data_IF_091938693137
#
_entry.id   IF_091938693137
#
_cell.length_a   1.000
_cell.length_b   1.000
_cell.length_c   1.000
_cell.angle_alpha   90.00
_cell.angle_beta   90.00
_cell.angle_gamma   90.00
#
_symmetry.space_group_name_H-M   'P 1'
#
loop_
_entity.id
_entity.type
_entity.pdbx_description
1 polymer ?
#
# COMPACT_ATOMS: atom_id res chain seq x y z
N UNK A 1 -71.92 18.17 5.20
CA UNK A 1 -70.31 18.07 4.73
C UNK A 1 -70.40 16.45 4.80
N UNK A 2 -70.28 15.61 4.01
CA UNK A 2 -69.81 14.20 3.89
C UNK A 2 -68.34 14.52 3.54
N UNK A 3 -67.54 13.71 5.04
CA UNK A 3 -66.31 13.20 4.53
C UNK A 3 -66.59 11.83 3.47
N UNK A 4 -65.76 12.26 2.44
CA UNK A 4 -65.65 11.03 1.47
C UNK A 4 -64.14 10.23 2.09
N UNK A 5 -64.74 9.16 2.29
CA UNK A 5 -63.46 8.16 2.83
C UNK A 5 -62.77 7.36 1.44
N UNK A 6 -61.91 8.67 1.38
CA UNK A 6 -61.41 8.24 0.09
C UNK A 6 -60.16 7.08 0.86
N UNK A 7 -60.79 5.64 0.46
CA UNK A 7 -60.11 4.86 0.68
C UNK A 7 -58.92 4.18 -0.39
N UNK A 8 -57.50 3.85 0.43
CA UNK A 8 -56.76 2.87 0.01
C UNK A 8 -56.77 2.06 -0.82
N UNK A 9 -57.65 2.11 -1.42
CA UNK A 9 -57.37 0.85 -2.44
C UNK A 9 -56.95 1.45 -3.67
N UNK A 10 -56.34 2.42 -4.07
CA UNK A 10 -55.39 2.80 -4.93
C UNK A 10 -53.93 2.14 -4.73
N UNK A 11 -53.76 1.67 -3.95
CA UNK A 11 -52.05 0.61 -3.62
C UNK A 11 -52.28 -0.79 -3.86
N UNK A 12 -53.64 -1.46 -3.54
CA UNK A 12 -53.80 -2.87 -3.67
C UNK A 12 -53.31 -3.49 -4.91
N UNK A 13 -53.16 -3.08 -6.05
CA UNK A 13 -52.93 -3.69 -7.02
C UNK A 13 -51.97 -3.48 -8.41
N UNK A 14 -50.71 -2.71 -7.57
CA UNK A 14 -49.50 -3.03 -7.83
C UNK A 14 -49.34 -4.09 -7.33
N UNK A 15 -48.42 -5.78 -8.05
CA UNK A 15 -47.79 -6.17 -7.71
C UNK A 15 -46.49 -5.86 -6.74
N UNK A 16 -46.38 -6.26 -5.41
CA UNK A 16 -45.61 -5.61 -4.37
C UNK A 16 -44.26 -5.92 -4.76
N UNK A 17 -43.43 -4.52 -5.43
CA UNK A 17 -42.21 -4.44 -5.83
C UNK A 17 -41.49 -5.34 -4.69
N UNK A 18 -40.69 -6.57 -5.31
CA UNK A 18 -39.69 -7.02 -4.46
C UNK A 18 -38.60 -6.42 -4.12
N UNK A 19 -38.51 -6.05 -2.65
CA UNK A 19 -37.20 -5.81 -1.74
C UNK A 19 -36.30 -6.56 -2.28
N UNK A 20 -34.99 -5.93 -2.25
CA UNK A 20 -33.16 -6.87 -2.52
C UNK A 20 -33.46 -7.84 -0.85
N UNK A 21 -34.32 -7.90 0.12
CA UNK A 21 -34.61 -8.63 0.98
C UNK A 21 -34.83 -10.23 0.42
N UNK A 22 -35.96 -9.79 -0.35
CA UNK A 22 -36.72 -11.24 -0.70
C UNK A 22 -35.44 -12.16 -1.67
N UNK A 23 -34.63 -11.82 -1.77
CA UNK A 23 -33.36 -12.40 -2.77
C UNK A 23 -32.25 -12.97 -1.63
N UNK A 24 -32.32 -14.26 -1.72
CA UNK A 24 -31.15 -15.33 -1.06
C UNK A 24 -30.00 -15.59 -1.91
N UNK A 25 -30.09 -15.37 -3.02
CA UNK A 25 -29.28 -15.02 -4.47
C UNK A 25 -28.42 -14.12 -5.21
N UNK A 26 -27.47 -13.77 -5.25
CA UNK A 26 -27.40 -13.08 -5.75
C UNK A 26 -27.51 -12.74 -7.77
N UNK A 27 -27.67 -14.04 -8.16
CA UNK A 27 -27.82 -14.74 -9.45
C UNK A 27 -29.01 -13.87 -9.80
N UNK A 28 -30.25 -14.47 -9.14
CA UNK A 28 -31.51 -13.92 -8.71
C UNK A 28 -32.05 -12.52 -8.87
N UNK A 29 -31.41 -12.11 -8.13
CA UNK A 29 -31.63 -11.04 -7.67
C UNK A 29 -31.25 -9.86 -8.94
N UNK A 30 -29.90 -9.97 -10.02
CA UNK A 30 -29.32 -9.49 -10.72
C UNK A 30 -30.63 -9.73 -11.73
N UNK A 31 -30.79 -10.72 -11.78
CA UNK A 31 -31.96 -11.56 -13.41
C UNK A 31 -33.15 -10.39 -13.05
N UNK A 32 -33.91 -10.28 -11.49
CA UNK A 32 -34.72 -9.34 -11.54
C UNK A 32 -34.68 -7.95 -11.74
N UNK A 33 -33.32 -7.76 -10.96
CA UNK A 33 -32.71 -6.29 -10.74
C UNK A 33 -32.79 -5.75 -12.95
N UNK A 34 -32.60 -6.21 -13.45
CA UNK A 34 -31.88 -6.01 -15.04
C UNK A 34 -33.27 -5.58 -15.80
N UNK A 35 -34.85 -6.42 -14.82
CA UNK A 35 -35.92 -6.40 -15.77
C UNK A 35 -37.01 -5.32 -15.09
N UNK A 36 -36.85 -5.09 -13.86
CA UNK A 36 -37.78 -5.06 -13.06
C UNK A 36 -37.09 -3.39 -11.80
N UNK A 37 -38.17 -2.78 -11.90
CA UNK A 37 -37.22 -1.95 -10.31
C UNK A 37 -38.11 -2.58 -9.02
N UNK A 38 -36.62 -2.72 -8.59
CA UNK A 38 -36.77 -2.98 -6.76
C UNK A 38 -37.13 -1.84 -5.99
N UNK A 39 -37.90 -2.51 -5.01
CA UNK A 39 -38.05 -1.62 -3.97
C UNK A 39 -37.01 -1.56 -2.92
N UNK A 40 -36.69 -0.22 -2.50
CA UNK A 40 -35.43 -0.33 -1.48
C UNK A 40 -35.90 -0.94 -0.02
N UNK A 41 -34.95 -1.31 0.94
CA UNK A 41 -35.27 -1.41 2.30
C UNK A 41 -35.18 -0.01 3.03
N UNK A 42 -36.21 -0.04 4.02
CA UNK A 42 -36.29 1.64 4.38
C UNK A 42 -35.26 2.10 4.86
N UNK A 43 -34.00 0.87 5.51
CA UNK A 43 -32.74 1.01 5.72
C UNK A 43 -31.22 1.01 5.69
N UNK A 44 -30.56 2.03 5.66
CA UNK A 44 -29.17 1.24 4.63
C UNK A 44 -28.33 0.14 6.10
N UNK A 45 -28.79 0.35 6.60
CA UNK A 45 -28.21 -1.10 7.60
C UNK A 45 -28.23 -2.32 6.97
N UNK A 46 -29.49 -2.25 6.74
CA UNK A 46 -30.18 -3.38 6.16
C UNK A 46 -29.87 -3.85 4.88
N UNK A 47 -29.39 -2.88 4.34
CA UNK A 47 -29.03 -3.25 2.69
C UNK A 47 -27.79 -3.56 3.04
N UNK A 48 -26.77 -3.02 3.56
CA UNK A 48 -25.10 -3.43 3.88
C UNK A 48 -24.81 -4.65 4.51
N UNK A 49 -25.86 -5.50 5.14
CA UNK A 49 -26.14 -6.75 5.93
C UNK A 49 -26.23 -7.36 4.69
N UNK A 50 -27.08 -7.40 3.75
CA UNK A 50 -26.98 -8.47 2.72
C UNK A 50 -25.92 -8.17 1.73
N UNK A 51 -24.85 -8.97 1.63
CA UNK A 51 -23.68 -9.58 0.56
C UNK A 51 -23.73 -8.91 -0.85
N UNK A 52 -25.26 -9.79 -1.30
CA UNK A 52 -25.82 -9.72 -2.08
C UNK A 52 -26.46 -8.80 -2.70
N UNK A 53 -26.55 -7.43 -1.65
CA UNK A 53 -27.07 -5.88 -2.58
C UNK A 53 -26.06 -4.84 -2.57
N UNK A 54 -24.89 -5.52 -2.34
CA UNK A 54 -23.84 -5.02 -2.72
C UNK A 54 -23.32 -4.74 -3.89
N UNK A 55 -23.28 -5.40 -4.95
CA UNK A 55 -23.16 -5.63 -6.13
C UNK A 55 -24.03 -4.66 -6.89
N UNK A 56 -25.65 -5.12 -6.35
CA UNK A 56 -26.90 -4.02 -7.14
C UNK A 56 -26.64 -2.79 -6.62
N UNK A 57 -26.31 -2.10 -5.55
CA UNK A 57 -26.05 -0.90 -5.65
C UNK A 57 -24.88 -0.13 -6.57
N UNK A 58 -24.08 -0.77 -6.96
CA UNK A 58 -22.89 -0.76 -7.91
C UNK A 58 -23.47 -0.21 -9.47
N UNK A 59 -24.55 -1.49 -9.89
CA UNK A 59 -25.69 -1.54 -10.88
C UNK A 59 -26.15 -0.29 -10.92
N UNK A 60 -26.92 0.52 -10.18
CA UNK A 60 -27.83 1.14 -10.16
C UNK A 60 -27.36 2.69 -9.41
N UNK A 61 -26.71 3.55 -10.75
CA UNK A 61 -26.25 4.47 -10.41
C UNK A 61 -26.90 5.89 -9.72
N UNK A 62 -28.58 5.80 -9.88
CA UNK A 62 -29.60 6.43 -8.88
C UNK A 62 -29.54 6.25 -7.78
N UNK A 63 -29.28 5.52 -7.39
CA UNK A 63 -29.15 5.07 -5.89
C UNK A 63 -28.05 5.99 -4.89
N UNK A 64 -26.95 6.07 -5.67
CA UNK A 64 -25.94 6.37 -5.42
C UNK A 64 -25.60 8.09 -4.81
N UNK A 65 -26.53 8.66 -4.83
CA UNK A 65 -26.72 9.60 -4.16
C UNK A 65 -27.50 9.81 -2.81
N UNK A 66 -28.74 9.34 -3.01
CA UNK A 66 -29.25 8.89 -1.67
C UNK A 66 -28.79 7.98 -0.82
N UNK A 67 -27.65 7.33 -1.52
CA UNK A 67 -27.17 6.46 -0.49
C UNK A 67 -25.90 7.44 0.46
N UNK A 68 -25.22 8.22 -0.73
CA UNK A 68 -23.97 9.09 -0.16
C UNK A 68 -24.94 10.36 1.13
N UNK A 69 -26.13 10.43 1.12
CA UNK A 69 -26.57 11.25 2.16
C UNK A 69 -27.08 10.67 3.16
N UNK A 70 -27.65 9.20 3.39
CA UNK A 70 -28.06 8.63 4.28
C UNK A 70 -26.51 8.17 5.40
N UNK A 71 -25.91 7.92 4.40
CA UNK A 71 -24.30 7.53 5.44
C UNK A 71 -23.78 8.93 5.67
N UNK A 72 -23.86 9.97 5.03
CA UNK A 72 -23.15 11.16 5.78
C UNK A 72 -24.32 11.44 7.14
N UNK A 73 -25.86 11.34 7.37
CA UNK A 73 -26.47 11.33 8.24
C UNK A 73 -25.91 10.47 9.20
N UNK A 74 -25.37 8.85 9.47
CA UNK A 74 -25.45 7.68 9.72
C UNK A 74 -24.29 7.98 11.05
N UNK A 75 -22.90 8.41 9.78
CA UNK A 75 -21.72 8.57 10.10
C UNK A 75 -21.55 9.75 11.47
N UNK A 76 -22.38 10.73 10.86
CA UNK A 76 -22.73 12.12 12.07
C UNK A 76 -23.04 12.12 13.26
N UNK A 77 -24.42 11.10 13.34
CA UNK A 77 -24.66 11.27 14.31
C UNK A 77 -24.33 9.65 15.26
N UNK A 78 -24.01 8.81 14.48
CA UNK A 78 -23.39 7.38 15.54
C UNK A 78 -22.38 7.45 16.24
N UNK A 79 -20.89 8.57 15.56
CA UNK A 79 -19.89 8.98 15.66
C UNK A 79 -19.60 10.08 15.94
N UNK A 80 -20.29 11.20 15.47
CA UNK A 80 -19.83 12.66 16.09
C UNK A 80 -20.50 12.97 17.05
N UNK A 81 -21.85 12.61 17.38
CA UNK A 81 -23.06 13.05 18.44
C UNK A 81 -23.57 12.25 19.54
N UNK A 82 -22.78 11.28 19.69
CA UNK A 82 -22.31 10.43 21.06
C UNK A 82 -23.43 9.30 20.92
N UNK A 83 -24.35 9.05 20.05
CA UNK A 83 -25.82 8.40 19.90
C UNK A 83 -25.61 6.83 20.62
N UNK A 84 -26.42 6.46 21.27
CA UNK A 84 -26.10 4.98 22.02
C UNK A 84 -26.35 3.84 21.37
N UNK A 85 -25.66 3.61 20.32
CA UNK A 85 -25.46 2.52 19.82
C UNK A 85 -24.25 1.85 20.16
N UNK A 86 -24.10 0.43 20.17
CA UNK A 86 -23.03 -0.67 21.20
C UNK A 86 -21.86 -0.63 20.25
N UNK A 87 -20.76 -0.32 20.89
CA UNK A 87 -19.72 -0.76 20.13
C UNK A 87 -19.39 -1.97 19.30
N UNK A 88 -20.03 -2.84 19.10
CA UNK A 88 -20.10 -4.01 18.45
C UNK A 88 -20.99 -3.96 17.12
N UNK A 89 -21.89 -3.08 17.05
CA UNK A 89 -22.60 -2.44 15.96
C UNK A 89 -21.81 -1.41 15.41
N UNK A 90 -21.23 -0.40 15.69
CA UNK A 90 -20.81 0.32 15.43
C UNK A 90 -19.17 -0.08 14.62
N UNK A 91 -18.65 -0.83 15.19
CA UNK A 91 -17.47 -1.41 14.48
C UNK A 91 -17.98 -2.41 13.25
N UNK A 92 -18.96 -3.88 13.18
CA UNK A 92 -19.58 -4.06 12.51
C UNK A 92 -20.14 -3.82 10.88
N UNK A 93 -21.12 -1.97 11.38
CA UNK A 93 -21.28 -1.49 10.27
C UNK A 93 -20.22 -0.51 9.77
N UNK A 94 -18.73 -0.42 10.28
CA UNK A 94 -17.57 0.39 9.56
C UNK A 94 -16.49 -0.64 8.83
N UNK A 95 -16.87 -2.15 9.36
CA UNK A 95 -16.22 -2.89 8.57
C UNK A 95 -17.10 -3.52 7.37
N UNK A 96 -18.79 -3.53 7.18
CA UNK A 96 -19.13 -3.51 5.99
C UNK A 96 -19.10 -2.39 5.34
N UNK A 97 -18.64 -1.05 5.88
CA UNK A 97 -18.60 -0.32 5.01
C UNK A 97 -17.17 -0.42 4.29
N UNK A 98 -16.69 -0.85 4.70
CA UNK A 98 -14.96 -0.79 4.06
C UNK A 98 -15.06 -2.54 3.12
N UNK A 99 -15.92 -3.07 3.35
CA UNK A 99 -16.01 -4.05 2.63
C UNK A 99 -17.20 -3.70 1.26
N UNK A 100 -17.69 -2.50 1.32
CA UNK A 100 -18.74 -1.90 0.74
C UNK A 100 -17.74 -1.39 -0.82
N UNK A 101 -16.43 -0.46 0.14
CA UNK A 101 -15.57 0.43 -0.53
C UNK A 101 -14.49 -0.51 -1.46
N UNK A 102 -14.58 -1.64 -0.60
CA UNK A 102 -13.27 -2.43 -1.56
C UNK A 102 -14.06 -3.27 -2.62
N UNK A 103 -15.23 -3.68 -2.61
CA UNK A 103 -16.34 -4.16 -3.94
C UNK A 103 -16.09 -3.41 -4.84
N UNK A 104 -16.75 -1.66 -4.47
CA UNK A 104 -16.80 -0.56 -5.66
C UNK A 104 -15.53 -0.41 -6.42
N UNK A 105 -14.44 -0.93 -5.51
CA UNK A 105 -13.41 0.03 -5.32
C UNK A 105 -13.01 1.30 -5.62
N UNK A 106 -13.77 2.17 -4.67
CA UNK A 106 -13.99 3.79 -4.91
C UNK A 106 -13.96 3.70 -3.85
N UNK A 107 -13.89 5.39 -3.44
CA UNK A 107 -14.00 5.69 -2.15
C UNK A 107 -15.30 7.09 -1.83
N UNK A 108 -16.19 6.75 -1.25
CA UNK A 108 -17.47 7.40 -0.64
C UNK A 108 -17.36 8.71 -0.17
N UNK A 109 -17.75 9.74 -0.86
CA UNK A 109 -17.39 11.21 -0.37
C UNK A 109 -18.11 11.22 1.02
N UNK A 110 -19.18 10.56 1.11
CA UNK A 110 -19.84 11.06 2.76
C UNK A 110 -18.24 10.39 4.12
N UNK A 111 -18.05 9.12 3.60
CA UNK A 111 -16.84 8.37 4.12
C UNK A 111 -15.75 9.23 4.34
N UNK A 112 -15.24 10.24 3.17
CA UNK A 112 -13.97 11.25 3.76
C UNK A 112 -14.53 12.33 4.19
N UNK A 113 -15.93 12.77 3.91
CA UNK A 113 -16.49 13.92 4.69
C UNK A 113 -15.79 13.46 6.52
N UNK A 114 -16.41 12.64 6.79
CA UNK A 114 -16.57 11.58 7.96
C UNK A 114 -15.27 11.56 8.40
N UNK A 115 -14.04 10.88 7.75
CA UNK A 115 -13.13 10.30 8.10
C UNK A 115 -12.14 12.10 8.19
N UNK A 116 -12.54 12.70 7.66
CA UNK A 116 -12.03 14.30 7.89
C UNK A 116 -12.11 15.05 8.83
N UNK A 117 -13.48 14.58 9.70
CA UNK A 117 -14.19 15.36 10.46
C UNK A 117 -13.71 14.06 12.12
N UNK A 118 -13.80 13.35 11.70
CA UNK A 118 -13.49 12.24 12.97
C UNK A 118 -12.34 11.90 13.34
N UNK A 119 -11.21 11.53 12.49
CA UNK A 119 -9.96 11.39 12.67
C UNK A 119 -9.29 12.73 13.66
N UNK A 120 -8.55 14.14 13.58
CA UNK A 120 -8.96 15.28 14.34
C UNK A 120 -9.08 15.11 15.67
N UNK A 121 -10.06 14.03 16.10
CA UNK A 121 -10.75 14.15 17.36
C UNK A 121 -10.91 12.78 17.89
N UNK A 122 -9.93 11.16 17.02
CA UNK A 122 -9.91 10.37 17.54
C UNK A 122 -9.34 9.95 18.12
N UNK A 123 -9.51 9.15 19.49
CA UNK A 123 -8.86 8.49 20.32
C UNK A 123 -7.96 7.67 19.87
N UNK A 124 -7.30 7.24 19.25
CA UNK A 124 -6.42 6.06 18.20
C UNK A 124 -6.25 4.51 18.87
N UNK A 125 -7.63 4.35 19.68
CA UNK A 125 -8.02 2.99 19.70
C UNK A 125 -9.26 2.34 19.36
N UNK A 126 -10.47 3.33 19.53
CA UNK A 126 -11.33 2.36 18.73
C UNK A 126 -11.37 2.41 17.48
N UNK A 127 -12.38 1.00 17.22
CA UNK A 127 -12.05 0.89 15.70
C UNK A 127 -10.90 1.02 14.63
N UNK A 128 -9.43 0.67 15.46
CA UNK A 128 -8.73 1.18 15.02
C UNK A 128 -8.48 0.33 13.45
N UNK A 129 -8.76 -0.61 13.43
CA UNK A 129 -8.30 -1.10 11.95
C UNK A 129 -9.43 -1.16 11.07
N UNK A 130 -10.39 -0.73 11.58
CA UNK A 130 -11.96 -0.29 10.51
C UNK A 130 -11.77 1.37 10.19
N UNK A 131 -11.27 1.94 10.94
CA UNK A 131 -11.03 3.11 10.02
C UNK A 131 -9.46 3.19 8.82
N UNK A 132 -8.49 2.04 9.74
CA UNK A 132 -7.49 2.50 8.42
C UNK A 132 -7.92 1.78 6.79
N UNK A 133 -8.99 0.55 7.02
CA UNK A 133 -9.51 -0.06 6.46
C UNK A 133 -10.34 0.84 5.36
N UNK A 134 -11.47 1.78 6.15
CA UNK A 134 -11.91 2.82 5.49
C UNK A 134 -11.00 4.25 4.39
N UNK A 135 -9.91 4.66 4.95
CA UNK A 135 -8.85 5.02 4.55
C UNK A 135 -8.34 4.39 3.55
N UNK A 136 -8.20 3.50 3.32
CA UNK A 136 -7.76 2.64 1.76
C UNK A 136 -8.28 3.15 0.40
N UNK A 137 -9.80 3.26 0.63
CA UNK A 137 -10.04 3.87 0.00
C UNK A 137 -11.56 5.49 0.33
N UNK A 138 -10.27 6.18 0.10
CA UNK A 138 -11.02 7.63 -0.13
C UNK A 138 -11.35 8.34 -1.21
N UNK A 139 -12.38 9.37 -1.51
CA UNK A 139 -13.18 9.94 -2.43
C UNK A 139 -12.04 10.93 -2.40
N UNK A 140 -11.48 11.88 -4.08
CA UNK A 140 -10.53 12.45 -3.73
C UNK A 140 -10.68 13.96 -3.85
N UNK A 141 -12.15 14.21 -3.90
CA UNK A 141 -12.78 15.40 -3.58
C UNK A 141 -13.49 15.64 -2.47
N UNK A 142 -13.23 16.36 -1.42
CA UNK A 142 -12.25 17.55 -2.09
C UNK A 142 -11.02 17.54 -1.19
N UNK A 143 -10.10 18.02 -2.13
CA UNK A 143 -8.73 17.80 -2.07
C UNK A 143 -8.07 17.77 -0.17
N UNK A 144 -8.87 18.84 0.43
CA UNK A 144 -8.81 19.48 1.92
C UNK A 144 -8.55 18.16 2.81
N UNK A 145 -10.14 17.16 2.55
CA UNK A 145 -10.22 16.32 3.55
C UNK A 145 -9.18 15.17 3.00
N UNK A 146 -9.17 15.57 1.60
CA UNK A 146 -7.49 14.15 1.76
C UNK A 146 -6.84 14.27 2.34
N UNK A 147 -6.31 15.83 2.53
CA UNK A 147 -4.71 16.26 2.85
C UNK A 147 -4.80 16.00 4.61
N UNK A 148 -6.13 16.43 4.94
CA UNK A 148 -6.69 16.45 6.40
C UNK A 148 -6.29 14.86 7.13
N UNK A 149 -6.78 14.18 6.03
CA UNK A 149 -6.44 12.60 7.27
C UNK A 149 -5.24 11.85 6.71
N UNK A 150 -4.62 12.32 5.61
CA UNK A 150 -3.03 11.84 5.43
C UNK A 150 -2.37 12.35 6.60
N UNK A 151 -2.62 14.28 6.76
CA UNK A 151 -1.52 14.90 7.55
C UNK A 151 -2.28 14.29 9.01
N UNK A 152 -3.19 14.07 9.40
CA UNK A 152 -3.83 13.91 11.20
C UNK A 152 -3.34 12.37 10.82
N UNK A 153 -3.38 11.58 10.12
CA UNK A 153 -2.71 9.79 10.60
C UNK A 153 -0.93 9.89 10.57
N UNK A 154 -0.58 11.14 9.91
CA UNK A 154 0.93 11.08 9.73
C UNK A 154 1.51 11.16 11.09
N UNK A 155 0.64 12.57 12.01
CA UNK A 155 1.31 12.93 13.17
C UNK A 155 0.91 11.71 14.43
N UNK A 156 -0.56 10.84 13.89
CA UNK A 156 -0.55 9.13 14.76
C UNK A 156 0.53 8.31 14.22
N UNK A 157 1.30 8.46 13.18
CA UNK A 157 1.99 7.82 13.01
C UNK A 157 3.09 7.66 13.87
N UNK A 158 3.51 9.04 14.04
CA UNK A 158 4.91 9.47 14.96
C UNK A 158 5.31 9.34 16.38
N UNK A 159 4.01 9.02 16.88
CA UNK A 159 3.69 8.64 18.69
C UNK A 159 3.35 7.48 18.67
N UNK A 160 3.02 7.01 17.68
CA UNK A 160 2.10 5.03 17.38
C UNK A 160 3.28 4.21 17.58
N UNK A 161 2.93 2.92 17.76
CA UNK A 161 3.70 1.91 18.80
C UNK A 161 4.21 1.19 17.28
N UNK A 162 5.19 0.45 17.34
CA UNK A 162 5.70 -0.49 15.86
C UNK A 162 4.88 -0.83 14.88
N UNK A 163 3.76 -1.34 15.90
CA UNK A 163 2.87 -2.70 14.87
C UNK A 163 1.89 -1.55 14.72
N UNK A 164 1.42 -0.62 15.29
CA UNK A 164 0.58 0.50 14.89
C UNK A 164 0.89 1.18 13.69
N UNK A 165 2.05 1.86 13.73
CA UNK A 165 2.85 2.31 12.58
C UNK A 165 3.40 1.81 11.33
N UNK A 166 3.13 -0.09 11.02
CA UNK A 166 3.22 -0.93 10.43
C UNK A 166 1.96 -0.72 9.61
N UNK A 167 0.51 -0.52 10.24
CA UNK A 167 -1.18 -0.81 9.80
C UNK A 167 -0.61 0.76 9.19
N UNK A 168 -1.03 1.58 9.51
CA UNK A 168 -0.96 2.90 9.07
C UNK A 168 -0.11 3.25 7.96
N UNK A 169 1.46 2.65 7.63
CA UNK A 169 2.28 2.59 6.70
C UNK A 169 1.45 1.63 5.42
N UNK A 170 1.08 0.56 5.93
CA UNK A 170 0.46 -0.36 4.89
C UNK A 170 -1.04 0.28 4.16
N UNK A 171 -1.45 1.32 5.00
CA UNK A 171 -2.95 2.07 4.74
C UNK A 171 -2.52 3.34 3.62
N UNK A 172 -1.41 3.65 4.18
CA UNK A 172 -1.02 5.08 3.28
C UNK A 172 -0.55 4.00 1.44
N UNK A 173 0.57 2.88 1.80
CA UNK A 173 0.89 2.40 0.80
C UNK A 173 -0.76 1.41 -0.25
N UNK A 174 -1.46 1.38 0.53
CA UNK A 174 -2.51 0.79 -0.04
C UNK A 174 -3.45 2.06 -0.94
N UNK A 175 -3.93 3.12 -0.25
CA UNK A 175 -4.28 4.26 -0.75
C UNK A 175 -3.76 4.65 -2.08
N UNK A 176 -2.50 4.85 -1.48
CA UNK A 176 -1.56 5.48 -2.97
C UNK A 176 -1.67 4.22 -4.01
N UNK A 177 -1.65 3.30 -3.89
CA UNK A 177 -1.97 1.93 -4.82
C UNK A 177 -3.68 2.25 -5.57
N UNK A 178 -4.71 2.06 -4.46
CA UNK A 178 -5.95 2.92 -5.36
C UNK A 178 -6.18 3.71 -5.40
N UNK A 179 -5.03 4.97 -5.42
CA UNK A 179 -5.89 6.22 -6.42
C UNK A 179 -5.14 6.28 -7.49
N UNK A 180 -3.53 5.54 -7.48
CA UNK A 180 -2.96 5.37 -9.10
C UNK A 180 -3.62 4.50 -9.84
N UNK A 181 -4.74 3.40 -9.31
CA UNK A 181 -4.87 2.49 -10.26
C UNK A 181 -6.14 3.15 -10.88
N UNK A 182 -6.74 3.99 -9.79
CA UNK A 182 -8.44 4.38 -10.03
C UNK A 182 -7.94 5.80 -11.16
N UNK A 183 -6.95 6.63 -11.37
CA UNK A 183 -6.44 7.25 -11.98
C UNK A 183 -6.40 7.19 -13.69
N UNK A 184 -6.26 6.09 -13.57
CA UNK A 184 -6.20 5.28 -15.17
C UNK A 184 -7.70 4.31 -15.99
N UNK A 185 -7.87 3.80 -15.15
CA UNK A 185 -9.25 3.37 -15.18
C UNK A 185 -10.62 3.72 -15.42
N UNK A 186 -11.11 4.07 -16.98
CA UNK A 186 -12.23 4.54 -17.43
C UNK A 186 -13.32 3.50 -16.84
N UNK A 187 -13.77 3.86 -14.96
CA UNK A 187 -14.55 3.31 -14.71
C UNK A 187 -16.20 3.99 -14.29
N UNK A 188 -17.33 3.30 -14.27
CA UNK A 188 -18.21 4.15 -13.29
C UNK A 188 -17.84 4.58 -12.21
N UNK A 189 -18.17 5.92 -11.91
CA UNK A 189 -17.79 6.38 -10.67
C UNK A 189 -18.72 6.20 -9.68
N UNK A 190 -18.88 5.98 -8.66
CA UNK A 190 -19.68 6.13 -7.64
C UNK A 190 -20.49 7.88 -7.99
N UNK A 191 -21.44 8.13 -7.99
CA UNK A 191 -22.10 9.18 -8.03
C UNK A 191 -21.95 10.08 -9.91
N UNK A 192 -20.98 8.95 -10.56
CA UNK A 192 -20.13 9.54 -12.08
C UNK A 192 -19.51 10.80 -11.35
N UNK A 193 -18.91 10.47 -10.82
CA UNK A 193 -17.86 12.13 -10.68
C UNK A 193 -16.71 11.41 -11.81
N UNK A 194 -16.00 12.88 -12.34
CA UNK A 194 -14.78 12.53 -13.52
C UNK A 194 -13.93 12.61 -13.07
N UNK A 195 -12.69 11.56 -12.76
CA UNK A 195 -11.35 12.19 -12.70
C UNK A 195 -10.65 13.01 -12.92
N UNK A 196 -10.48 13.88 -11.88
CA UNK A 196 -10.04 14.91 -12.22
C UNK A 196 -8.62 15.24 -11.58
N UNK A 197 -7.78 16.71 -12.72
CA UNK A 197 -6.74 16.96 -12.32
C UNK A 197 -6.18 16.75 -10.60
N UNK A 198 -6.80 17.12 -10.30
CA UNK A 198 -6.66 16.89 -8.38
C UNK A 198 -6.32 15.98 -7.82
N UNK A 199 -6.57 14.54 -8.95
CA UNK A 199 -6.33 13.51 -8.35
C UNK A 199 -4.63 12.93 -8.56
N UNK A 200 -4.05 13.46 -9.44
CA UNK A 200 -2.26 13.34 -9.46
C UNK A 200 -1.82 13.98 -8.76
N UNK A 201 -2.37 15.10 -8.36
CA UNK A 201 -1.68 16.45 -7.20
C UNK A 201 -1.74 15.62 -5.73
N UNK A 202 -3.04 14.74 -5.69
CA UNK A 202 -3.18 14.09 -4.04
C UNK A 202 -2.03 12.54 -4.36
N UNK A 203 -2.20 11.86 -5.22
CA UNK A 203 -1.16 11.13 -5.38
C UNK A 203 0.35 11.36 -5.32
N UNK A 204 0.32 12.96 -5.79
CA UNK A 204 1.99 13.08 -5.84
C UNK A 204 2.41 13.33 -3.75
N UNK A 205 1.23 14.62 -3.31
CA UNK A 205 0.98 14.57 -2.17
C UNK A 205 1.49 13.28 -1.11
N UNK A 206 0.56 12.79 -1.44
CA UNK A 206 0.67 10.87 -0.77
C UNK A 206 2.00 10.07 -0.98
N UNK A 207 2.49 10.48 -1.97
CA UNK A 207 4.16 9.92 -2.56
C UNK A 207 4.95 10.59 -1.89
N UNK A 208 4.65 11.85 -1.43
CA UNK A 208 5.87 11.92 -0.30
C UNK A 208 5.39 12.04 0.70
N UNK A 209 4.14 12.21 1.42
CA UNK A 209 3.94 11.47 2.93
C UNK A 209 4.42 10.42 3.31
N UNK A 210 4.48 9.23 2.37
CA UNK A 210 4.69 7.58 2.16
C UNK A 210 6.07 8.14 2.66
N UNK A 211 7.06 8.59 2.15
CA UNK A 211 8.09 8.93 2.16
C UNK A 211 8.94 9.55 3.60
N UNK A 212 8.50 10.73 3.71
CA UNK A 212 8.68 11.01 5.50
C UNK A 212 8.58 10.28 6.33
N UNK A 213 7.26 9.25 6.25
CA UNK A 213 6.60 8.31 7.30
C UNK A 213 7.84 6.92 6.84
N UNK A 214 8.37 6.51 5.88
CA UNK A 214 9.14 5.90 5.85
C UNK A 214 10.20 6.25 6.59
N UNK A 215 10.81 7.44 6.02
CA UNK A 215 12.35 8.08 6.69
C UNK A 215 12.44 8.52 8.12
N UNK A 216 11.25 8.76 9.07
CA UNK A 216 10.42 9.04 10.25
C UNK A 216 10.44 7.43 10.76
N UNK A 217 10.06 6.47 9.85
CA UNK A 217 10.12 5.12 10.92
C UNK A 217 11.51 4.89 11.47
N UNK A 218 12.44 5.03 10.24
CA UNK A 218 13.48 4.28 9.90
C UNK A 218 14.49 5.49 11.04
N UNK A 219 14.44 6.42 11.43
CA UNK A 219 14.70 7.07 11.69
C UNK A 219 14.57 6.60 13.67
N UNK A 220 13.46 6.74 14.08
CA UNK A 220 12.80 5.76 15.28
C UNK A 220 13.52 4.86 15.73
N UNK A 221 13.16 3.96 14.80
CA UNK A 221 13.51 2.63 14.47
C UNK A 221 14.44 1.28 13.94
N UNK A 222 15.58 1.97 13.74
CA UNK A 222 16.36 1.62 12.58
C UNK A 222 16.85 0.10 12.66
N UNK A 223 16.71 -0.77 13.83
CA UNK A 223 16.58 -2.09 13.79
C UNK A 223 15.05 -2.97 13.85
N UNK A 224 14.37 -2.42 13.15
CA UNK A 224 13.13 -3.30 13.39
C UNK A 224 12.73 -3.52 11.68
N UNK A 225 13.35 -4.93 11.81
CA UNK A 225 13.06 -5.42 10.55
C UNK A 225 11.67 -5.56 9.98
N UNK A 226 10.52 -5.38 10.59
CA UNK A 226 9.50 -5.57 9.99
C UNK A 226 9.08 -3.81 9.63
N UNK A 227 9.52 -2.76 9.91
CA UNK A 227 9.23 -1.66 9.41
C UNK A 227 9.88 -1.06 8.11
N UNK A 228 11.35 -2.03 8.40
CA UNK A 228 12.61 -1.67 7.10
C UNK A 228 11.83 -2.74 5.81
N UNK A 229 11.09 -3.80 6.12
CA UNK A 229 10.63 -4.43 5.45
C UNK A 229 9.35 -3.50 4.82
N UNK A 230 8.51 -2.83 5.33
CA UNK A 230 7.48 -2.31 5.25
C UNK A 230 7.71 -0.65 4.12
N UNK A 231 8.53 -0.49 4.76
CA UNK A 231 9.22 0.89 3.94
C UNK A 231 9.79 0.44 2.44
N UNK A 232 10.26 -0.41 2.24
CA UNK A 232 10.89 -1.12 1.06
C UNK A 232 9.53 -1.42 0.62
N UNK A 233 8.54 -2.22 0.77
CA UNK A 233 7.72 -2.83 0.13
C UNK A 233 6.39 -1.29 -0.29
N UNK A 234 6.31 -0.18 0.60
CA UNK A 234 5.88 0.67 0.17
C UNK A 234 6.74 1.57 -1.12
N UNK A 235 8.04 1.44 -1.07
CA UNK A 235 8.55 2.23 -2.50
C UNK A 235 8.33 1.21 -4.06
N UNK A 236 8.50 0.39 -3.42
CA UNK A 236 8.24 -1.26 -4.51
C UNK A 236 7.02 -0.94 -4.93
N UNK A 237 5.72 -0.68 -4.26
CA UNK A 237 4.55 -0.46 -4.43
C UNK A 237 4.32 1.00 -5.48
N UNK A 238 4.91 1.91 -4.81
CA UNK A 238 5.05 3.34 -6.06
C UNK A 238 5.69 2.97 -7.44
N UNK A 239 7.31 1.73 -7.39
CA UNK A 239 7.86 1.65 -8.98
C UNK A 239 6.81 1.01 -9.46
N UNK A 240 6.04 0.08 -8.99
CA UNK A 240 5.27 -0.71 -9.58
C UNK A 240 3.95 -0.06 -10.38
N UNK A 241 3.57 0.72 -9.14
CA UNK A 241 2.21 1.45 -9.70
C UNK A 241 2.70 2.60 -11.38
N UNK A 242 3.87 3.20 -10.71
CA UNK A 242 4.80 3.95 -11.75
C UNK A 242 4.79 3.40 -13.16
N UNK A 243 5.24 2.37 -13.04
CA UNK A 243 5.33 1.09 -14.43
C UNK A 243 3.97 1.03 -14.92
N UNK A 244 3.02 0.73 -14.43
CA UNK A 244 1.45 0.29 -14.70
C UNK A 244 0.69 1.17 -14.89
N UNK A 245 0.53 2.54 -14.35
CA UNK A 245 -0.37 3.65 -14.30
C UNK A 245 0.25 4.99 -14.69
N UNK A 246 1.40 4.69 -14.99
CA UNK A 246 2.44 6.26 -15.26
C UNK A 246 2.42 6.96 -13.84
N UNK A 247 2.49 7.07 -12.67
CA UNK A 247 1.81 7.53 -11.50
C UNK A 247 3.43 8.40 -11.36
N UNK A 248 3.23 9.89 -11.13
CA UNK A 248 3.69 10.66 -10.93
C UNK A 248 4.72 10.32 -9.40
N UNK A 249 5.50 11.11 -9.16
CA UNK A 249 6.54 10.69 -8.25
C UNK A 249 7.43 10.35 -7.54
N UNK A 250 8.45 9.22 -8.47
CA UNK A 250 8.72 7.85 -7.91
C UNK A 250 10.36 8.15 -7.76
N UNK A 251 10.64 8.21 -5.97
CA UNK A 251 11.85 8.18 -5.47
C UNK A 251 12.65 6.83 -4.70
N UNK A 252 13.51 6.79 -4.85
CA UNK A 252 14.76 5.94 -3.84
C UNK A 252 15.20 6.81 -2.69
N UNK A 253 14.94 5.72 -1.91
CA UNK A 253 15.62 6.56 -0.49
C UNK A 253 16.89 5.93 0.10
N UNK A 254 17.96 6.67 -0.27
CA UNK A 254 19.00 6.05 0.46
C UNK A 254 19.07 5.03 1.86
N UNK A 255 18.54 5.62 2.82
CA UNK A 255 17.84 5.04 4.31
C UNK A 255 17.94 3.93 3.89
N UNK A 256 16.68 3.30 3.12
CA UNK A 256 16.40 2.23 2.80
C UNK A 256 17.07 1.33 2.37
N UNK A 257 17.67 1.89 1.35
CA UNK A 257 18.53 0.92 0.34
C UNK A 257 19.66 0.11 1.42
N UNK A 258 20.90 1.16 2.30
CA UNK A 258 21.83 1.05 2.63
C UNK A 258 21.14 0.21 4.05
N UNK A 259 20.21 0.24 4.92
CA UNK A 259 19.54 -0.44 5.93
C UNK A 259 19.68 -1.64 5.52
N UNK A 260 18.74 -2.22 4.02
CA UNK A 260 18.55 -3.25 3.61
C UNK A 260 19.81 -3.92 3.38
N UNK A 261 20.62 -3.25 2.52
CA UNK A 261 21.89 -3.66 2.36
C UNK A 261 23.31 -4.35 3.52
N UNK A 262 22.90 -3.85 4.63
CA UNK A 262 23.88 -4.23 5.77
C UNK A 262 22.87 -4.74 6.57
N UNK A 263 21.65 -5.39 6.95
CA UNK A 263 20.99 -6.22 8.01
C UNK A 263 20.92 -7.58 7.33
N UNK A 264 20.82 -8.16 8.04
CA UNK A 264 21.48 -9.89 8.16
C UNK A 264 19.95 -10.26 7.27
N UNK A 265 19.54 -10.53 6.50
CA UNK A 265 18.30 -10.99 6.17
C UNK A 265 18.35 -10.95 4.61
N UNK A 266 18.37 -12.12 4.33
CA UNK A 266 18.18 -12.35 2.62
C UNK A 266 16.88 -11.91 1.77
N UNK A 267 15.54 -11.83 2.43
CA UNK A 267 14.73 -11.27 2.23
C UNK A 267 14.64 -9.94 1.56
N UNK A 268 15.43 -9.10 2.64
CA UNK A 268 15.38 -7.70 2.63
C UNK A 268 16.25 -7.17 1.26
N UNK A 269 18.06 -8.43 1.46
CA UNK A 269 18.32 -8.16 0.14
C UNK A 269 17.88 -8.21 -1.06
N UNK A 270 16.93 -9.16 -1.35
CA UNK A 270 15.74 -9.63 -2.35
C UNK A 270 15.01 -8.26 -2.86
N UNK A 271 14.35 -8.07 -1.58
CA UNK A 271 13.51 -7.15 -1.23
C UNK A 271 14.27 -5.71 -2.27
N UNK A 272 15.56 -5.31 -1.66
CA UNK A 272 16.52 -4.64 -2.35
C UNK A 272 16.63 -4.93 -3.99
N UNK A 273 17.41 -5.80 -4.07
CA UNK A 273 17.64 -6.05 -5.57
C UNK A 273 16.14 -6.15 -6.89
N UNK A 274 14.52 -6.64 -6.42
CA UNK A 274 13.68 -5.79 -6.57
C UNK A 274 12.99 -4.84 -6.97
N UNK A 275 13.61 -4.20 -5.62
CA UNK A 275 13.43 -2.27 -5.37
C UNK A 275 14.05 -1.75 -6.54
N UNK A 276 15.32 -2.19 -6.86
CA UNK A 276 16.09 -1.23 -7.85
C UNK A 276 15.98 -1.82 -9.03
N UNK A 277 15.61 -3.22 -9.41
CA UNK A 277 15.42 -3.48 -10.87
C UNK A 277 13.81 -3.03 -11.51
N UNK A 278 12.96 -2.63 -10.35
CA UNK A 278 11.60 -1.92 -10.59
C UNK A 278 12.17 -0.46 -11.23
N UNK A 279 12.61 0.51 -10.47
CA UNK A 279 13.64 1.70 -10.65
C UNK A 279 14.22 1.74 -11.51
N UNK A 280 15.20 0.92 -12.25
CA UNK A 280 15.62 0.61 -13.66
C UNK A 280 15.48 0.47 -14.74
N UNK A 281 13.59 0.14 -14.64
CA UNK A 281 12.73 -0.35 -15.52
C UNK A 281 11.76 1.31 -15.68
N UNK A 282 11.67 1.55 -14.64
CA UNK A 282 10.45 3.20 -14.67
C UNK A 282 11.25 4.04 -15.36
N UNK A 283 12.94 4.52 -15.16
CA UNK A 283 14.00 5.45 -15.30
C UNK A 283 14.12 5.19 -16.75
N UNK A 284 14.31 3.65 -17.24
CA UNK A 284 14.37 3.44 -19.12
C UNK A 284 12.96 3.21 -20.02
N UNK A 285 12.08 3.92 -18.93
CA UNK A 285 10.15 3.52 -19.66
C UNK A 285 10.23 5.08 -19.55
N UNK A 286 10.78 6.07 -18.96
CA UNK A 286 9.97 7.28 -18.43
C UNK A 286 11.12 8.26 -18.86
N UNK A 287 11.06 9.47 -20.05
CA UNK A 287 12.14 9.98 -20.68
C UNK A 287 12.50 11.32 -19.89
N UNK A 288 11.44 11.47 -18.45
CA UNK A 288 11.71 13.15 -17.94
C UNK A 288 12.77 12.49 -16.39
N UNK A 289 13.03 11.53 -16.33
CA UNK A 289 13.44 11.64 -14.50
C UNK A 289 14.84 12.07 -14.39
N UNK A 290 14.60 12.76 -12.71
CA UNK A 290 15.98 13.03 -12.75
C UNK A 290 17.20 12.94 -12.96
N UNK A 291 18.10 13.10 -13.46
CA UNK A 291 19.32 13.07 -13.48
C UNK A 291 19.52 12.20 -11.75
N UNK A 292 19.56 13.23 -10.65
CA UNK A 292 19.64 12.61 -9.61
C UNK A 292 19.42 11.26 -8.96
N UNK A 293 17.99 11.06 -9.87
CA UNK A 293 17.09 9.78 -9.37
C UNK A 293 18.11 8.24 -9.97
N UNK A 294 18.82 8.62 -10.98
CA UNK A 294 19.89 7.68 -11.80
C UNK A 294 20.95 7.62 -10.95
N UNK A 295 21.37 8.52 -11.05
CA UNK A 295 22.89 8.63 -9.92
C UNK A 295 22.59 7.93 -8.76
N UNK A 296 21.66 8.48 -8.22
CA UNK A 296 21.17 7.49 -6.63
C UNK A 296 21.06 5.61 -7.31
N UNK A 297 20.34 5.65 -8.27
CA UNK A 297 19.93 4.57 -8.32
C UNK A 297 21.07 3.41 -8.90
N UNK A 298 21.93 3.95 -9.42
CA UNK A 298 23.87 3.54 -10.06
C UNK A 298 24.56 3.62 -8.90
N UNK A 299 24.55 4.30 -7.42
CA UNK A 299 25.37 4.36 -6.40
C UNK A 299 24.70 3.08 -5.61
N UNK A 300 23.50 2.87 -5.34
CA UNK A 300 23.17 2.12 -4.40
C UNK A 300 23.29 0.54 -5.21
N UNK A 301 23.12 0.44 -6.46
CA UNK A 301 23.46 -0.59 -7.43
C UNK A 301 24.80 -0.93 -6.87
N UNK A 302 25.83 -0.03 -7.20
CA UNK A 302 27.54 -0.02 -6.88
C UNK A 302 27.39 -0.34 -5.12
N UNK A 303 27.19 0.22 -4.24
CA UNK A 303 27.06 -0.50 -2.98
C UNK A 303 26.76 -1.91 -3.08
N UNK A 304 26.01 -1.97 -3.68
CA UNK A 304 25.10 -3.74 -3.54
C UNK A 304 26.18 -4.66 -4.26
N UNK A 305 26.67 -3.95 -5.59
CA UNK A 305 27.55 -4.93 -6.16
C UNK A 305 29.21 -5.35 -4.96
N UNK A 306 29.15 -4.06 -4.91
CA UNK A 306 30.79 -4.00 -4.13
C UNK A 306 30.55 -4.43 -2.48
N UNK A 307 29.62 -5.00 -2.00
CA UNK A 307 29.39 -5.75 -0.71
C UNK A 307 28.91 -6.83 -1.31
N UNK A 308 28.14 -7.69 -2.09
CA UNK A 308 27.71 -8.95 -2.16
C UNK A 308 28.72 -8.95 -2.98
N UNK A 309 29.27 -9.07 -4.08
CA UNK A 309 30.19 -9.71 -4.85
C UNK A 309 31.50 -9.66 -4.75
N UNK A 310 31.65 -8.32 -4.82
CA UNK A 310 33.44 -8.08 -5.17
C UNK A 310 34.05 -8.22 -3.68
N UNK A 311 33.10 -8.31 -2.69
CA UNK A 311 33.50 -7.87 -0.93
C UNK A 311 34.48 -6.80 -1.18
N UNK A 312 34.29 -5.56 -1.49
CA UNK A 312 34.75 -4.64 -1.14
C UNK A 312 34.56 -3.27 -0.98
N UNK A 313 33.26 -3.71 -0.09
CA UNK A 313 32.09 -2.71 0.57
C UNK A 313 32.92 -1.53 1.04
N UNK A 314 34.09 -1.38 1.96
CA UNK A 314 34.46 -0.29 2.72
C UNK A 314 35.85 0.10 2.06
N UNK A 315 36.59 -0.71 1.11
CA UNK A 315 37.66 -0.15 0.26
C UNK A 315 37.20 0.53 -0.61
N UNK A 316 36.01 -0.14 -1.76
CA UNK A 316 35.49 0.71 -2.63
C UNK A 316 33.77 2.07 -1.87
N UNK A 317 34.27 2.43 -1.09
CA UNK A 317 32.91 3.03 -0.46
C UNK A 317 32.86 4.17 -0.87
N UNK A 318 33.79 5.12 -1.83
CA UNK A 318 33.65 6.12 -2.85
C UNK A 318 32.92 5.79 -3.59
N UNK A 319 32.36 4.99 -4.30
CA UNK A 319 31.72 4.63 -5.19
C UNK A 319 30.38 4.85 -4.93
N UNK A 320 30.03 4.32 -4.27
CA UNK A 320 28.62 4.17 -3.57
C UNK A 320 27.94 5.23 -2.64
N UNK A 321 26.71 5.36 -1.86
CA UNK A 321 26.52 5.90 -0.53
C UNK A 321 26.16 4.99 0.85
N UNK A 322 26.51 3.96 0.83
CA UNK A 322 26.07 3.85 2.13
C UNK A 322 27.23 3.68 3.12
N UNK A 323 28.88 3.69 2.56
CA UNK A 323 29.73 4.12 3.86
C UNK A 323 30.12 4.93 3.70
N UNK A 324 30.22 6.12 2.32
CA UNK A 324 30.44 7.41 1.88
C UNK A 324 30.66 7.90 3.15
N UNK A 325 30.39 8.53 3.84
CA UNK A 325 30.74 8.92 5.29
C UNK A 325 31.13 8.59 5.97
N UNK A 326 31.78 7.11 6.70
CA UNK A 326 32.44 6.41 7.43
C UNK A 326 33.77 6.93 7.17
N UNK A 327 34.41 7.53 8.22
CA UNK A 327 35.75 8.39 8.34
C UNK A 327 36.84 7.11 8.14
N UNK A 328 38.18 7.62 7.10
CA UNK A 328 38.98 6.89 6.78
C UNK A 328 39.51 5.79 7.94
N UNK A 329 40.22 6.21 8.46
CA UNK A 329 40.89 6.04 9.89
C UNK A 329 39.58 4.61 10.51
N UNK A 330 38.97 4.97 10.63
CA UNK A 330 37.74 3.71 11.01
C UNK A 330 37.99 2.43 10.00
N UNK A 331 37.56 2.89 8.78
CA UNK A 331 37.85 2.14 7.86
C UNK A 331 38.71 0.89 7.54
N UNK A 332 40.24 1.61 8.03
CA UNK A 332 41.24 1.20 7.79
C UNK A 332 41.59 -0.28 8.54
N UNK A 333 40.54 0.58 10.19
CA UNK A 333 41.03 -0.70 11.30
C UNK A 333 40.03 -1.54 11.42
N UNK A 334 38.90 -1.35 10.60
CA UNK A 334 37.58 -2.65 10.27
C UNK A 334 38.58 -3.91 9.32
N UNK A 335 38.83 -2.89 8.46
CA UNK A 335 39.27 -3.61 7.20
C UNK A 335 40.63 -4.50 8.02
N UNK A 336 42.04 -4.08 8.23
CA UNK A 336 42.50 -4.90 8.95
C UNK A 336 42.68 -5.65 10.08
N UNK A 337 41.98 -5.39 10.93
CA UNK A 337 41.17 -6.48 12.00
C UNK A 337 40.61 -7.26 11.99
N UNK A 338 39.60 -6.85 10.80
CA UNK A 338 38.17 -7.86 10.91
C UNK A 338 37.83 -8.25 9.77
N UNK A 339 38.81 -7.88 8.52
CA UNK A 339 38.49 -8.45 7.22
C UNK A 339 36.71 -7.90 6.75
N UNK A 340 36.84 -6.38 6.91
CA UNK A 340 35.32 -6.48 7.47
C UNK A 340 34.49 -5.52 5.68
N UNK A 341 35.69 -6.03 4.62
CA UNK A 341 35.08 -6.12 3.50
C UNK A 341 34.55 -7.01 3.24
N UNK A 342 34.86 -8.42 3.47
CA UNK A 342 34.13 -9.60 3.28
C UNK A 342 32.68 -10.01 4.16
N UNK A 343 32.50 -9.23 5.55
CA UNK A 343 31.51 -9.34 5.87
C UNK A 343 30.27 -9.13 5.13
N UNK A 344 30.15 -8.78 4.17
CA UNK A 344 28.76 -8.35 3.53
C UNK A 344 28.88 -9.47 2.00
N UNK A 345 29.85 -10.36 1.68
CA UNK A 345 29.63 -10.82 0.52
C UNK A 345 28.85 -12.29 0.52
N UNK A 346 28.77 -12.25 -0.88
CA UNK A 346 27.77 -13.79 -0.66
C UNK A 346 28.24 -14.63 0.19
N UNK A 347 29.54 -14.77 -0.28
CA UNK A 347 30.01 -16.09 0.50
C UNK A 347 30.05 -15.98 2.43
N UNK A 348 30.09 -14.66 3.10
CA UNK A 348 29.98 -14.54 4.96
C UNK A 348 29.00 -14.09 4.87
N UNK A 349 27.55 -13.16 4.03
CA UNK A 349 26.61 -12.37 4.64
C UNK A 349 25.67 -13.09 5.82
N UNK A 350 25.54 -13.09 6.77
CA UNK A 350 24.50 -13.88 7.68
C UNK A 350 23.24 -14.13 7.21
N UNK A 351 22.67 -13.38 7.15
CA UNK A 351 21.25 -13.76 6.27
C UNK A 351 20.94 -14.97 4.82
N UNK A 352 22.48 -14.90 4.43
CA UNK A 352 22.55 -15.67 3.26
C UNK A 352 23.28 -16.99 3.95
N UNK A 353 23.68 -16.77 4.44
CA UNK A 353 24.36 -18.50 5.36
C UNK A 353 23.30 -19.71 5.37
N UNK A 354 21.78 -19.93 5.70
CA UNK A 354 21.39 -20.31 5.79
C UNK A 354 20.77 -21.16 4.28
N UNK A 355 20.62 -20.37 3.79
CA UNK A 355 20.71 -20.88 2.55
C UNK A 355 21.84 -21.25 1.42
N UNK A 356 23.21 -21.28 1.85
CA UNK A 356 24.17 -21.63 1.28
C UNK A 356 25.10 -22.42 2.25
N UNK A 357 25.08 -22.49 3.27
CA UNK A 357 25.62 -23.57 3.88
C UNK A 357 24.92 -24.76 4.12
N UNK A 358 23.86 -24.57 4.62
CA UNK A 358 23.30 -25.94 4.94
C UNK A 358 22.43 -26.85 2.75
N UNK A 359 22.57 -26.03 2.80
CA UNK A 359 22.15 -26.84 0.61
C UNK A 359 23.85 -27.42 0.70
N UNK A 360 25.07 -26.72 0.95
CA UNK A 360 26.34 -27.62 0.59
C UNK A 360 26.95 -28.62 1.44
N UNK A 361 26.01 -28.82 2.43
CA UNK A 361 27.00 -30.19 3.34
C UNK A 361 26.76 -31.14 2.86
N UNK A 362 25.52 -31.29 1.44
CA UNK A 362 25.83 -32.67 0.94
C UNK A 362 26.68 -32.71 -0.48
N UNK A 363 27.70 -31.45 -0.33
CA UNK A 363 28.56 -31.31 -1.57
C UNK A 363 30.24 -31.37 -1.30
N UNK A 364 30.98 -32.09 -1.86
CA UNK A 364 32.13 -32.37 -1.63
C UNK A 364 33.08 -31.17 -2.07
N UNK A 365 33.00 -30.33 -1.03
CA UNK A 365 33.69 -28.68 -2.13
C UNK A 365 34.53 -28.61 -2.18
N UNK A 366 35.87 -29.94 -2.86
CA UNK A 366 36.57 -29.69 -2.99
C UNK A 366 37.43 -29.58 -4.71
N UNK A 367 35.93 -29.43 -5.64
CA UNK A 367 36.31 -29.87 -6.72
C UNK A 367 35.54 -28.61 -7.20
N UNK A 368 34.83 -27.99 -6.99
CA UNK A 368 33.53 -26.83 -7.35
C UNK A 368 33.89 -25.52 -7.51
N UNK A 369 33.96 -24.16 -8.10
CA UNK A 369 34.12 -23.04 -7.69
C UNK A 369 32.88 -22.76 -7.11
N UNK A 370 33.38 -22.52 -5.73
CA UNK A 370 32.76 -21.93 -4.47
C UNK A 370 31.71 -20.74 -4.91
N UNK A 371 32.29 -20.30 -5.77
CA UNK A 371 31.35 -18.61 -6.43
C UNK A 371 30.04 -19.39 -7.54
N UNK A 372 30.30 -20.07 -8.14
CA UNK A 372 29.51 -20.69 -8.91
C UNK A 372 27.89 -21.41 -8.32
N UNK A 373 28.78 -21.94 -6.93
CA UNK A 373 27.63 -22.68 -6.31
C UNK A 373 26.63 -22.15 -5.49
N UNK A 374 27.83 -21.03 -5.07
CA UNK A 374 26.86 -19.53 -4.08
C UNK A 374 25.78 -18.94 -5.12
N UNK A 375 25.93 -19.02 -6.47
CA UNK A 375 25.53 -18.12 -7.60
C UNK A 375 24.34 -19.27 -7.73
N UNK A 376 24.17 -20.67 -7.95
CA UNK A 376 22.99 -21.25 -8.01
C UNK A 376 22.13 -21.68 -6.87
N UNK A 377 22.69 -21.48 -5.39
CA UNK A 377 21.87 -21.46 -4.28
C UNK A 377 21.21 -20.00 -4.41
N UNK A 378 21.63 -19.14 -4.47
CA UNK A 378 20.92 -17.63 -5.13
C UNK A 378 20.40 -17.25 -5.62
N UNK A 379 20.34 -18.16 -6.80
CA UNK A 379 19.75 -18.10 -8.54
C UNK A 379 18.25 -18.82 -8.26
N UNK A 380 18.62 -19.88 -7.23
CA UNK A 380 17.54 -20.95 -6.64
C UNK A 380 16.27 -19.98 -6.23
N UNK A 381 16.74 -19.11 -5.09
CA UNK A 381 15.61 -18.96 -4.02
C UNK A 381 15.45 -17.55 -4.00
N UNK A 382 16.29 -16.41 -4.89
CA UNK A 382 16.33 -15.35 -4.55
C UNK A 382 16.90 -15.10 -6.35
N UNK A 383 15.87 -14.79 -6.91
CA UNK A 383 15.86 -14.65 -8.84
C UNK A 383 15.49 -12.65 -8.92
N UNK A 384 15.25 -12.03 -8.00
CA UNK A 384 15.58 -10.07 -8.61
C UNK A 384 17.08 -10.10 -7.96
N UNK A 385 17.38 -10.82 -6.62
CA UNK A 385 18.93 -10.94 -6.75
C UNK A 385 20.11 -11.35 -7.81
N UNK A 386 19.51 -12.56 -8.21
CA UNK A 386 20.66 -13.15 -9.55
C UNK A 386 19.96 -12.56 -10.81
N UNK A 387 18.71 -11.59 -10.80
CA UNK A 387 18.79 -11.20 -12.11
C UNK A 387 19.02 -9.90 -12.25
N UNK A 388 19.80 -8.95 -11.20
CA UNK A 388 19.93 -7.48 -10.64
C UNK A 388 21.54 -7.94 -11.45
N UNK A 389 22.50 -8.95 -10.31
CA UNK A 389 23.90 -9.40 -10.13
C UNK A 389 24.42 -9.61 -11.73
N UNK A 390 23.30 -10.23 -12.27
CA UNK A 390 23.76 -11.29 -13.75
C UNK A 390 23.55 -9.94 -15.06
N UNK A 391 22.64 -8.93 -15.12
CA UNK A 391 22.52 -7.96 -15.54
C UNK A 391 23.60 -6.74 -15.49
N UNK A 392 24.48 -7.00 -14.42
CA UNK A 392 25.95 -6.20 -14.01
C UNK A 392 27.29 -6.55 -14.54
N UNK A 393 27.13 -7.88 -14.48
CA UNK A 393 28.69 -8.82 -15.04
C UNK A 393 28.24 -8.77 -16.32
N UNK A 394 27.36 -9.33 -17.28
CA UNK A 394 27.02 -8.85 -18.34
C UNK A 394 27.11 -7.45 -18.70
N UNK A 395 27.57 -6.23 -18.26
CA UNK A 395 27.58 -5.23 -18.42
C UNK A 395 29.17 -4.73 -18.71
N UNK A 396 30.28 -5.75 -17.92
CA UNK A 396 31.08 -5.39 -17.52
C UNK A 396 32.93 -6.19 -19.03
N UNK A 397 31.66 -7.24 -19.48
CA UNK A 397 31.73 -7.98 -20.89
C UNK A 397 31.85 -7.23 -21.79
#
# INVERSE_FOLDING_TARGET
MQFIHVGSKQYAEKESQKKYSDFTNPVSLLAYGLRHELSRPARLRSLLLQDVAVPLLVASPQQHAFMDHDLHYVLSYCFLQDYPYKYEEKSDFLRRLAKFQKVIQQGIPAVTVFLSQFLPFWNEKDFFSEILNLVEWICVEPIEHVLCIVNTLARIFVRAQPMEQLAILRTFTNLYDNLARTSVKKKQYFLNTEVSKTQAEVVYNLSKCINNVCDAALQINPGDLRILWAATDALQCKGRSALRHRALAIDLHPTVCVLALVTPSAVLLEKLAELLLIHWKVVNKQSAHSEDLLALLQACTVDMMNCLWEGRALSKRADGVAFIRMVQNHVDVFIEKLNADQIFSLSSHLGLAPYTYVQFQSINLKDVDRKLLLQMAVSSNFPSLSGLIGKIVDVEQ
#
